data_IF_678139795008
#
_entry.id   IF_678139795008
#
_cell.length_a   1.000
_cell.length_b   1.000
_cell.length_c   1.000
_cell.angle_alpha   90.00
_cell.angle_beta   90.00
_cell.angle_gamma   90.00
#
_symmetry.space_group_name_H-M   'P 1'
#
loop_
_entity.id
_entity.type
_entity.pdbx_description
1 polymer ?
#
# COMPACT_ATOMS: atom_id res chain seq x y z
N UNK A 1 27.02 -20.27 -24.74
CA UNK A 1 26.56 -18.59 -24.69
C UNK A 1 24.91 -18.88 -23.87
N UNK A 2 24.31 -18.86 -22.76
CA UNK A 2 23.32 -19.09 -22.38
C UNK A 2 22.32 -18.43 -22.59
N UNK A 3 21.57 -18.33 -23.93
CA UNK A 3 20.59 -17.26 -24.15
C UNK A 3 19.65 -17.35 -22.83
N UNK A 4 19.53 -16.69 -21.69
CA UNK A 4 18.92 -16.94 -20.78
C UNK A 4 17.51 -16.19 -21.29
N UNK A 5 16.34 -17.67 -21.64
CA UNK A 5 15.57 -17.65 -22.42
C UNK A 5 14.41 -16.59 -21.44
N UNK A 6 13.99 -15.59 -21.93
CA UNK A 6 13.03 -14.30 -21.58
C UNK A 6 11.97 -14.94 -20.83
N UNK A 7 11.58 -14.46 -19.29
CA UNK A 7 10.45 -15.09 -18.69
C UNK A 7 9.25 -14.96 -19.38
N UNK A 8 9.17 -14.38 -20.06
CA UNK A 8 7.64 -13.66 -20.99
C UNK A 8 8.37 -12.51 -21.98
N UNK A 9 8.26 -13.34 -23.20
CA UNK A 9 8.53 -12.87 -24.94
C UNK A 9 7.89 -11.24 -24.96
N UNK A 10 6.20 -11.16 -24.37
CA UNK A 10 5.59 -10.20 -24.74
C UNK A 10 6.08 -8.71 -23.72
N UNK A 11 6.56 -8.76 -22.52
CA UNK A 11 6.85 -7.96 -21.98
C UNK A 11 8.64 -7.38 -22.37
N UNK A 12 9.71 -8.79 -22.84
CA UNK A 12 10.52 -8.20 -23.41
C UNK A 12 10.05 -7.35 -24.88
N UNK A 13 9.27 -7.87 -24.96
CA UNK A 13 9.19 -6.82 -26.86
C UNK A 13 8.63 -5.71 -26.54
N UNK A 14 7.73 -5.40 -25.38
CA UNK A 14 6.98 -4.46 -25.17
C UNK A 14 8.18 -3.50 -24.74
N UNK A 15 8.81 -3.61 -23.73
CA UNK A 15 10.12 -2.83 -22.99
C UNK A 15 11.23 -2.70 -24.12
N UNK A 16 11.26 -3.83 -25.21
CA UNK A 16 12.72 -3.42 -26.04
C UNK A 16 13.21 -2.35 -26.39
N UNK A 17 14.37 -1.62 -26.30
CA UNK A 17 14.73 -0.82 -26.44
C UNK A 17 14.60 0.61 -25.58
N UNK A 18 13.52 0.41 -24.76
CA UNK A 18 12.92 1.42 -23.75
C UNK A 18 13.66 1.87 -22.90
N UNK A 19 13.73 3.08 -22.19
CA UNK A 19 14.56 3.52 -20.96
C UNK A 19 13.70 3.93 -20.21
N UNK A 20 13.98 4.45 -18.84
CA UNK A 20 13.15 4.84 -17.81
C UNK A 20 14.12 6.00 -18.28
N UNK A 21 13.68 7.54 -18.01
CA UNK A 21 14.11 8.94 -17.94
C UNK A 21 14.59 9.28 -16.09
N UNK A 22 15.82 8.72 -16.06
CA UNK A 22 16.45 9.02 -14.81
C UNK A 22 16.39 10.47 -14.35
N UNK A 23 17.15 11.35 -15.20
CA UNK A 23 17.35 12.63 -15.10
C UNK A 23 16.03 13.38 -14.37
N UNK A 24 14.59 12.53 -14.97
CA UNK A 24 13.74 13.08 -14.65
C UNK A 24 13.08 12.86 -13.75
N UNK A 25 13.61 11.48 -13.32
CA UNK A 25 12.78 10.38 -11.52
C UNK A 25 13.64 11.28 -10.90
N UNK A 26 14.78 11.65 -10.47
CA UNK A 26 15.52 12.35 -9.89
C UNK A 26 14.75 14.08 -9.39
N UNK A 27 14.70 14.36 -11.03
CA UNK A 27 14.38 15.55 -10.60
C UNK A 27 12.60 15.61 -10.09
N UNK A 28 12.14 14.76 -10.15
CA UNK A 28 10.71 14.04 -9.38
C UNK A 28 11.02 14.59 -8.36
N UNK A 29 11.99 13.42 -7.45
CA UNK A 29 11.92 13.50 -6.44
C UNK A 29 12.46 14.65 -5.44
N UNK A 30 13.73 15.35 -6.20
CA UNK A 30 14.17 16.74 -5.50
C UNK A 30 12.77 17.47 -5.52
N UNK A 31 12.31 17.86 -6.60
CA UNK A 31 11.28 18.73 -6.56
C UNK A 31 9.96 18.44 -6.03
N UNK A 32 9.64 17.13 -5.59
CA UNK A 32 7.84 16.63 -4.97
C UNK A 32 7.65 17.49 -3.63
N UNK A 33 8.93 18.27 -2.93
CA UNK A 33 7.80 19.30 -2.41
C UNK A 33 8.26 21.07 -2.36
N UNK A 34 8.46 20.99 -3.51
CA UNK A 34 8.28 22.62 -4.06
C UNK A 34 7.14 22.60 -4.30
N UNK A 35 6.60 23.54 -3.04
CA UNK A 35 5.48 24.48 -3.79
C UNK A 35 4.39 24.81 -5.32
N UNK A 36 5.75 25.20 -6.18
CA UNK A 36 5.37 25.69 -7.16
C UNK A 36 5.13 24.00 -8.36
N UNK A 37 5.96 23.12 -7.94
CA UNK A 37 5.53 21.44 -8.46
C UNK A 37 4.31 21.11 -8.56
N UNK A 38 3.54 21.42 -9.45
CA UNK A 38 2.40 20.85 -9.29
C UNK A 38 2.00 19.80 -9.66
N UNK A 39 0.58 18.99 -8.92
CA UNK A 39 0.30 17.25 -9.68
C UNK A 39 0.36 17.39 -10.93
N UNK A 40 0.18 18.33 -12.12
CA UNK A 40 -0.04 17.86 -12.98
C UNK A 40 0.74 17.98 -13.89
N UNK A 41 2.25 18.67 -13.53
CA UNK A 41 3.56 18.31 -13.55
C UNK A 41 4.36 17.29 -13.15
N UNK A 42 4.14 16.62 -11.98
CA UNK A 42 4.10 15.56 -11.81
C UNK A 42 3.95 14.25 -12.16
N UNK A 43 2.34 14.26 -12.65
CA UNK A 43 1.99 13.53 -13.57
C UNK A 43 2.47 13.48 -14.94
N UNK A 44 2.89 14.67 -15.28
CA UNK A 44 3.37 14.42 -17.14
C UNK A 44 4.71 13.82 -16.86
N UNK A 45 5.46 14.29 -15.60
CA UNK A 45 6.58 13.46 -15.79
C UNK A 45 6.85 12.20 -15.02
N UNK A 46 5.70 11.57 -14.67
CA UNK A 46 5.58 10.05 -14.45
C UNK A 46 5.42 9.44 -15.71
N UNK A 47 4.60 10.11 -16.50
CA UNK A 47 4.25 9.38 -18.42
C UNK A 47 5.26 9.74 -18.87
N UNK A 48 6.28 10.35 -18.87
CA UNK A 48 7.76 10.41 -19.88
C UNK A 48 8.66 9.70 -19.15
N UNK A 49 8.81 9.52 -17.50
CA UNK A 49 9.73 8.79 -17.03
C UNK A 49 9.59 7.56 -16.89
N UNK A 50 8.41 6.82 -16.83
CA UNK A 50 8.12 5.38 -16.60
C UNK A 50 7.53 4.63 -17.63
N UNK A 51 8.72 3.96 -18.57
CA UNK A 51 7.82 3.37 -19.44
C UNK A 51 6.94 2.20 -19.38
N UNK A 52 7.26 1.43 -18.25
CA UNK A 52 6.61 0.20 -17.57
C UNK A 52 5.30 0.51 -17.10
N UNK A 53 4.34 1.81 -17.34
CA UNK A 53 3.12 2.62 -17.44
C UNK A 53 2.52 2.45 -18.30
N UNK A 54 3.28 1.94 -19.61
CA UNK A 54 2.49 1.45 -21.25
C UNK A 54 2.31 0.17 -21.04
N UNK A 55 2.92 -0.77 -20.30
CA UNK A 55 2.62 -2.12 -20.14
C UNK A 55 1.02 -2.30 -20.10
N UNK A 56 0.47 -1.40 -19.16
CA UNK A 56 -1.12 -1.96 -18.74
C UNK A 56 -2.15 -1.49 -19.77
N UNK A 57 -1.34 -1.17 -21.23
CA UNK A 57 -1.89 -1.10 -22.51
C UNK A 57 -1.88 -2.37 -23.85
N UNK A 58 -1.01 -3.44 -23.43
CA UNK A 58 0.03 -4.03 -23.81
C UNK A 58 -1.02 -5.02 -24.29
N UNK A 59 -1.65 -5.58 -25.30
CA UNK A 59 -2.82 -6.97 -25.80
C UNK A 59 -4.37 -6.65 -26.02
N UNK A 60 -3.96 -4.73 -25.77
CA UNK A 60 -5.58 -4.43 -26.60
C UNK A 60 -5.02 -4.04 -28.25
N UNK A 61 -6.49 -4.04 -28.53
CA UNK A 61 -6.05 -3.89 -30.49
C UNK A 61 -6.20 -2.49 -30.55
N UNK A 62 -5.22 -2.23 -31.16
CA UNK A 62 -4.68 -0.70 -32.03
C UNK A 62 -5.29 0.20 -31.59
N UNK A 63 -4.97 0.61 -30.40
CA UNK A 63 -5.31 2.36 -29.69
C UNK A 63 -4.20 2.76 -28.92
N UNK A 64 -2.51 3.14 -29.44
CA UNK A 64 -1.57 3.67 -28.55
C UNK A 64 -2.78 4.73 -27.87
N UNK A 65 -2.26 5.16 -27.01
CA UNK A 65 -3.19 5.83 -26.43
C UNK A 65 -2.00 7.78 -26.23
N UNK A 66 -2.96 8.60 -27.27
CA UNK A 66 -2.52 9.59 -27.76
C UNK A 66 -2.33 10.38 -26.26
N UNK A 67 -1.39 11.26 -26.05
CA UNK A 67 -1.30 11.89 -24.60
C UNK A 67 -2.39 12.54 -24.12
N UNK A 68 -3.34 13.28 -24.97
CA UNK A 68 -4.41 14.25 -25.89
C UNK A 68 -5.87 13.37 -25.05
N UNK A 69 -5.86 11.52 -25.51
CA UNK A 69 -6.90 11.12 -25.25
C UNK A 69 -6.83 10.64 -23.67
N UNK A 70 -5.51 10.18 -22.58
CA UNK A 70 -5.46 10.15 -21.95
C UNK A 70 -5.73 10.96 -20.59
N UNK A 71 -5.75 12.36 -20.57
CA UNK A 71 -5.78 13.77 -20.42
C UNK A 71 -7.62 13.28 -20.18
N UNK A 72 -8.13 13.52 -21.70
CA UNK A 72 -9.24 13.76 -21.37
C UNK A 72 -10.03 12.49 -20.61
N UNK A 73 -9.41 11.23 -20.83
CA UNK A 73 -9.73 10.38 -20.17
C UNK A 73 -9.93 10.12 -18.61
N UNK A 74 -8.73 11.09 -18.20
CA UNK A 74 -8.55 11.12 -16.69
C UNK A 74 -9.79 12.18 -16.36
N UNK A 75 -9.99 13.33 -16.85
CA UNK A 75 -10.46 14.49 -16.58
C UNK A 75 -11.74 14.78 -16.98
N UNK A 76 -12.10 13.92 -17.73
CA UNK A 76 -13.93 13.60 -17.89
C UNK A 76 -14.72 13.24 -16.88
N UNK A 77 -14.42 12.41 -16.11
CA UNK A 77 -14.83 11.36 -14.56
C UNK A 77 -16.58 11.35 -14.72
N UNK A 78 -16.44 10.76 -16.30
CA UNK A 78 -17.73 10.08 -16.80
C UNK A 78 -17.30 8.67 -16.51
N UNK A 79 -17.52 8.22 -15.01
CA UNK A 79 -17.82 6.11 -15.14
C UNK A 79 -18.63 6.08 -14.20
N UNK A 80 -20.30 6.29 -14.48
CA UNK A 80 -21.14 5.83 -14.21
C UNK A 80 -21.18 4.01 -14.55
N UNK A 81 -21.41 3.31 -13.14
CA UNK A 81 -20.99 1.34 -13.28
C UNK A 81 -21.61 0.99 -13.93
N UNK A 82 -22.43 1.74 -15.19
CA UNK A 82 -23.42 1.45 -16.44
C UNK A 82 -22.24 1.08 -17.59
N UNK A 83 -21.50 1.82 -17.93
CA UNK A 83 -20.62 1.86 -19.05
C UNK A 83 -19.71 0.84 -18.86
N UNK A 84 -18.97 0.47 -17.81
CA UNK A 84 -17.70 -0.43 -17.61
C UNK A 84 -18.43 -1.90 -18.11
N UNK A 85 -19.34 -1.95 -18.06
CA UNK A 85 -20.70 -3.41 -17.84
C UNK A 85 -21.02 -3.80 -19.45
N UNK A 86 -20.71 -2.67 -20.48
CA UNK A 86 -20.64 -2.56 -21.60
C UNK A 86 -19.81 -2.77 -22.70
N UNK A 87 -18.32 -2.80 -22.06
CA UNK A 87 -16.97 -2.11 -22.98
C UNK A 87 -16.38 -3.57 -22.06
N UNK A 88 -16.62 -3.97 -21.36
CA UNK A 88 -16.19 -5.11 -20.39
C UNK A 88 -16.33 -6.60 -21.39
N UNK A 89 -17.57 -6.82 -22.28
CA UNK A 89 -17.75 -7.71 -22.74
C UNK A 89 -17.18 -7.87 -23.99
N UNK A 90 -15.98 -7.14 -24.96
CA UNK A 90 -15.90 -6.93 -26.19
C UNK A 90 -14.22 -6.18 -25.85
N UNK A 91 -13.69 -7.43 -25.83
CA UNK A 91 -11.79 -7.10 -25.95
C UNK A 91 -10.48 -6.29 -24.84
N UNK A 92 -9.91 -7.34 -24.10
CA UNK A 92 -9.09 -6.84 -23.28
C UNK A 92 -8.74 -7.68 -22.38
N UNK A 93 -7.62 -8.51 -22.11
CA UNK A 93 -7.56 -8.90 -20.76
C UNK A 93 -7.73 -8.50 -19.81
N UNK A 94 -8.17 -9.52 -19.50
CA UNK A 94 -8.76 -9.09 -17.77
C UNK A 94 -7.75 -9.31 -16.91
N UNK A 95 -7.29 -8.79 -16.09
CA UNK A 95 -6.35 -8.66 -15.24
C UNK A 95 -6.55 -9.90 -13.97
N UNK A 96 -5.90 -10.14 -13.42
CA UNK A 96 -6.00 -11.32 -12.03
C UNK A 96 -7.18 -10.61 -10.88
N UNK A 97 -7.17 -9.62 -11.29
CA UNK A 97 -8.37 -8.71 -10.19
C UNK A 97 -9.49 -8.87 -10.94
N UNK A 98 -9.75 -9.21 -11.65
CA UNK A 98 -11.16 -9.33 -12.84
C UNK A 98 -11.06 -7.85 -13.72
N UNK A 99 -10.50 -6.79 -13.37
CA UNK A 99 -10.16 -5.51 -14.21
C UNK A 99 -9.67 -5.74 -15.30
N UNK A 100 -9.96 -4.03 -15.88
CA UNK A 100 -9.32 -4.41 -17.55
C UNK A 100 -7.85 -3.19 -17.27
N UNK A 101 -6.75 -3.68 -18.04
CA UNK A 101 -5.40 -2.90 -18.10
C UNK A 101 -5.38 -1.31 -17.80
N UNK A 102 -6.84 -0.66 -18.07
CA UNK A 102 -6.83 0.70 -17.96
C UNK A 102 -7.38 0.85 -16.77
N UNK A 103 -8.25 0.19 -15.29
CA UNK A 103 -8.23 0.28 -14.38
C UNK A 103 -7.30 0.10 -13.96
N UNK A 104 -6.46 -0.88 -13.87
CA UNK A 104 -4.79 -1.14 -13.06
C UNK A 104 -4.38 0.34 -13.15
N UNK A 105 -4.01 0.56 -14.41
CA UNK A 105 -2.96 1.95 -14.71
C UNK A 105 -3.46 3.07 -13.96
N UNK A 106 -5.55 3.09 -13.66
CA UNK A 106 -5.16 4.00 -13.77
C UNK A 106 -5.16 4.20 -11.46
N UNK A 107 -5.53 3.04 -11.53
CA UNK A 107 -5.07 2.59 -10.05
C UNK A 107 -3.60 2.93 -9.32
N UNK A 108 -2.50 2.58 -10.56
CA UNK A 108 -1.22 2.66 -10.28
C UNK A 108 -1.04 4.70 -10.38
N UNK A 109 -1.63 4.97 -11.25
CA UNK A 109 -1.34 6.47 -11.27
C UNK A 109 -2.54 6.68 -9.91
N UNK A 110 -3.03 6.46 -9.43
CA UNK A 110 -3.68 7.00 -7.77
C UNK A 110 -3.05 6.54 -6.93
N UNK A 111 -2.01 5.33 -6.79
CA UNK A 111 -0.85 5.26 -6.14
C UNK A 111 0.44 6.27 -5.50
N UNK A 112 0.81 6.49 -7.56
CA UNK A 112 1.69 7.66 -7.51
C UNK A 112 1.36 9.46 -6.85
N UNK A 113 -0.47 9.35 -7.21
CA UNK A 113 -0.51 10.63 -6.51
C UNK A 113 -0.69 10.54 -5.74
N UNK A 114 -1.43 9.46 -4.16
CA UNK A 114 -0.90 9.33 -2.90
C UNK A 114 0.52 9.55 -2.44
N UNK A 115 1.55 9.25 -3.16
CA UNK A 115 2.49 9.28 -3.13
C UNK A 115 2.63 10.79 -2.56
N UNK A 116 2.56 11.53 -4.04
CA UNK A 116 3.17 12.94 -4.03
C UNK A 116 2.21 13.70 -2.50
N UNK A 117 1.19 13.31 -2.52
CA UNK A 117 0.35 14.14 -1.47
C UNK A 117 0.73 13.36 -0.05
N UNK A 118 1.04 12.58 0.22
CA UNK A 118 1.74 12.11 1.46
C UNK A 118 3.37 12.44 1.55
N UNK A 119 4.04 12.73 0.66
CA UNK A 119 5.03 13.52 1.16
C UNK A 119 4.81 15.37 1.06
N UNK A 120 3.90 15.60 1.01
CA UNK A 120 3.42 16.88 1.04
C UNK A 120 2.30 17.47 2.01
N UNK A 121 1.88 16.52 3.22
CA UNK A 121 0.97 16.72 4.02
C UNK A 121 1.48 17.91 4.40
N UNK A 122 2.47 18.72 4.83
CA UNK A 122 2.46 20.00 5.49
C UNK A 122 2.64 21.24 4.86
N UNK A 123 1.75 20.78 3.52
CA UNK A 123 2.21 22.11 2.31
C UNK A 123 1.06 21.88 2.06
N UNK A 124 0.45 21.22 1.01
CA UNK A 124 -0.77 21.41 0.59
C UNK A 124 -1.24 19.44 0.12
N UNK A 125 -0.52 18.38 0.76
CA UNK A 125 -0.79 17.26 0.51
C UNK A 125 -2.19 16.87 0.86
N UNK A 126 -2.57 16.80 2.37
CA UNK A 126 -3.67 16.93 3.07
C UNK A 126 -4.73 17.49 2.51
N UNK A 127 -4.85 18.10 1.58
CA UNK A 127 -6.12 19.03 0.60
C UNK A 127 -6.71 17.72 -0.44
N UNK A 128 -4.76 17.65 -1.32
CA UNK A 128 -5.17 16.90 -2.67
C UNK A 128 -5.43 14.96 -2.29
N UNK A 129 -4.91 14.87 -0.97
CA UNK A 129 -5.09 13.47 -0.23
C UNK A 129 -6.83 12.94 -0.45
N UNK A 130 -7.36 13.97 0.55
CA UNK A 130 -8.91 14.12 1.34
C UNK A 130 -9.92 14.00 -0.72
N UNK A 131 -9.53 14.87 -0.87
CA UNK A 131 -10.49 15.79 -1.90
C UNK A 131 -9.91 15.51 -3.56
N UNK A 132 -8.90 15.64 -3.41
CA UNK A 132 -8.11 15.46 -4.72
C UNK A 132 -8.25 16.74 -5.85
N UNK A 133 -8.55 16.83 -6.98
CA UNK A 133 -8.18 17.97 -7.88
C UNK A 133 -9.55 17.78 -8.98
N UNK A 134 -9.64 19.10 -9.33
CA UNK A 134 -10.93 19.46 -10.41
C UNK A 134 -10.27 19.16 -11.90
N UNK A 135 -11.07 19.17 -13.25
CA UNK A 135 -10.71 19.09 -14.01
C UNK A 135 -9.54 19.83 -15.00
N UNK A 136 -9.12 20.99 -13.61
CA UNK A 136 -7.93 22.01 -15.04
C UNK A 136 -6.98 21.62 -13.63
N UNK A 137 -7.11 20.26 -13.17
CA UNK A 137 -5.70 19.95 -11.60
C UNK A 137 -5.73 21.07 -10.86
N UNK A 138 -6.46 21.78 -10.57
CA UNK A 138 -6.81 22.72 -9.23
C UNK A 138 -7.12 21.56 -8.00
N UNK A 139 -6.30 21.68 -6.87
CA UNK A 139 -6.96 21.10 -5.84
C UNK A 139 -8.13 21.49 -5.19
N UNK A 140 -9.26 20.80 -4.85
CA UNK A 140 -10.49 21.39 -4.34
C UNK A 140 -10.76 21.30 -2.83
N UNK A 141 -10.85 22.60 -2.42
CA UNK A 141 -10.72 23.16 -0.91
C UNK A 141 -11.26 22.04 -0.38
N UNK A 142 -10.87 22.06 1.45
CA UNK A 142 -11.13 21.50 2.30
C UNK A 142 -13.04 22.71 2.74
N UNK A 143 -13.92 21.85 2.93
CA UNK A 143 -14.82 22.37 3.71
C UNK A 143 -15.14 22.30 5.37
N UNK A 144 -15.90 23.47 6.04
CA UNK A 144 -16.22 22.58 7.73
C UNK A 144 -16.59 21.06 7.49
N UNK A 145 -16.52 20.48 8.40
CA UNK A 145 -17.15 19.04 8.61
C UNK A 145 -18.00 18.77 9.35
N UNK A 146 -19.38 18.15 8.64
CA UNK A 146 -20.89 17.98 9.46
C UNK A 146 -20.74 17.74 10.75
N UNK A 147 -20.80 18.31 11.74
CA UNK A 147 -20.36 17.69 13.35
C UNK A 147 -21.97 16.57 13.72
N UNK A 148 -21.59 15.77 14.59
CA UNK A 148 -22.27 14.80 15.28
C UNK A 148 -23.14 14.27 14.43
N UNK A 149 -23.27 13.71 13.42
CA UNK A 149 -23.21 12.12 11.94
C UNK A 149 -22.21 11.10 12.37
N UNK A 150 -22.97 9.70 12.51
CA UNK A 150 -22.51 8.62 11.95
C UNK A 150 -21.56 8.56 10.74
N UNK A 151 -20.23 7.86 10.62
CA UNK A 151 -19.88 7.94 9.52
C UNK A 151 -20.49 7.01 8.17
N UNK A 152 -21.19 6.03 8.49
CA UNK A 152 -22.24 5.45 7.87
C UNK A 152 -23.67 6.45 7.03
N UNK A 153 -24.14 7.02 8.06
CA UNK A 153 -24.94 8.26 7.17
C UNK A 153 -24.40 9.66 6.54
N UNK A 154 -22.93 10.13 6.86
CA UNK A 154 -22.56 11.02 5.90
C UNK A 154 -22.27 10.48 4.49
N UNK A 155 -22.62 11.96 3.85
CA UNK A 155 -22.47 11.55 2.48
C UNK A 155 -20.73 11.61 2.06
N UNK A 156 -20.23 11.25 0.85
CA UNK A 156 -19.30 11.32 0.19
C UNK A 156 -18.36 12.30 0.63
N UNK A 157 -18.77 13.57 0.34
CA UNK A 157 -18.10 14.82 0.47
C UNK A 157 -17.74 14.99 2.08
N UNK A 158 -19.35 14.79 2.99
CA UNK A 158 -18.87 14.85 4.15
C UNK A 158 -18.16 13.97 4.78
N UNK A 159 -17.85 12.99 4.81
CA UNK A 159 -16.80 12.04 4.53
C UNK A 159 -15.22 12.65 4.69
N UNK A 160 -15.46 12.83 3.39
CA UNK A 160 -13.80 13.51 3.14
C UNK A 160 -13.44 14.92 3.80
N UNK A 161 -14.19 15.76 4.33
CA UNK A 161 -13.96 16.75 5.38
C UNK A 161 -14.14 16.13 6.83
N UNK A 162 -14.85 15.22 7.32
CA UNK A 162 -14.77 14.42 8.48
C UNK A 162 -13.34 13.89 8.62
N UNK A 163 -13.22 12.60 7.04
CA UNK A 163 -11.26 11.91 7.54
C UNK A 163 -10.57 13.65 7.39
N UNK A 164 -10.35 14.75 6.64
CA UNK A 164 -9.39 16.09 7.20
C UNK A 164 -9.37 16.14 8.74
N UNK A 165 -10.24 16.31 8.89
CA UNK A 165 -10.31 17.03 10.23
C UNK A 165 -10.10 15.50 11.48
N UNK A 166 -10.31 14.43 11.13
CA UNK A 166 -10.52 13.37 12.54
C UNK A 166 -9.15 12.49 12.36
N UNK A 167 -8.11 12.90 11.36
CA UNK A 167 -7.55 11.87 11.01
C UNK A 167 -6.54 12.85 11.46
N UNK A 168 -5.42 11.57 12.40
CA UNK A 168 -4.40 12.29 13.51
C UNK A 168 -2.91 12.13 11.53
N UNK A 169 -3.02 12.73 11.01
CA UNK A 169 -1.87 13.02 10.41
C UNK A 169 -0.42 12.79 10.49
N UNK A 170 -0.52 12.80 12.13
CA UNK A 170 1.17 13.00 12.54
C UNK A 170 0.91 11.36 12.38
N UNK A 171 0.21 10.49 12.06
CA UNK A 171 0.92 9.38 12.08
C UNK A 171 1.34 9.01 10.36
N UNK A 172 0.99 9.60 9.29
CA UNK A 172 1.26 9.81 8.25
C UNK A 172 2.54 9.86 7.92
N UNK A 173 2.69 11.78 8.61
CA UNK A 173 4.02 12.17 8.60
C UNK A 173 5.48 10.89 9.42
N UNK A 174 4.95 10.49 10.52
CA UNK A 174 5.91 9.82 11.17
C UNK A 174 6.05 8.44 10.21
N UNK A 175 5.27 7.82 9.52
CA UNK A 175 5.10 6.80 8.29
C UNK A 175 6.27 7.31 7.38
N UNK A 176 6.06 9.11 6.87
CA UNK A 176 7.21 8.86 5.93
C UNK A 176 8.56 8.85 6.31
N UNK A 177 8.84 9.47 7.67
CA UNK A 177 9.99 9.67 7.95
C UNK A 177 10.82 8.62 8.56
N UNK A 178 9.80 7.34 8.86
CA UNK A 178 10.19 6.00 9.53
C UNK A 178 10.80 5.18 7.81
N UNK A 179 9.93 5.57 6.61
CA UNK A 179 10.50 5.05 5.50
C UNK A 179 11.87 5.92 4.91
N UNK A 180 12.18 6.16 5.52
CA UNK A 180 13.80 7.23 5.06
C UNK A 180 12.81 8.43 3.77
N UNK A 181 11.73 8.76 3.84
CA UNK A 181 11.08 9.99 2.66
C UNK A 181 11.25 11.11 2.83
N UNK A 182 11.49 11.66 4.29
CA UNK A 182 11.62 12.71 4.62
C UNK A 182 12.37 13.36 4.89
N UNK A 183 12.74 15.05 4.07
CA UNK A 183 13.67 15.96 3.89
C UNK A 183 15.40 15.73 4.95
N UNK A 184 14.27 15.48 6.52
CA UNK A 184 15.53 15.36 7.28
C UNK A 184 16.57 13.92 7.33
N UNK A 185 16.07 12.88 6.09
CA UNK A 185 16.64 11.66 6.45
C UNK A 185 18.14 12.00 5.23
N UNK A 186 19.03 11.56 5.50
CA UNK A 186 19.66 11.10 4.75
C UNK A 186 20.30 10.34 3.45
N UNK A 187 19.76 10.54 2.23
CA UNK A 187 19.72 10.08 0.89
C UNK A 187 17.73 9.95 0.94
N UNK A 188 17.24 10.56 1.52
CA UNK A 188 15.77 10.68 0.90
C UNK A 188 15.25 10.64 -0.50
N UNK A 189 15.77 11.55 -1.33
CA UNK A 189 16.17 11.15 -2.94
C UNK A 189 15.74 9.89 -3.39
N UNK A 190 16.80 9.24 -2.86
CA UNK A 190 16.79 8.06 -3.42
C UNK A 190 15.91 7.05 -3.16
N UNK A 191 15.44 7.05 -1.80
CA UNK A 191 14.26 6.49 -1.31
C UNK A 191 12.59 7.05 -1.47
N UNK A 192 12.64 8.34 -2.09
CA UNK A 192 11.67 8.72 -3.09
C UNK A 192 11.62 7.91 -4.55
N UNK A 193 12.91 8.31 -5.36
CA UNK A 193 12.97 7.64 -6.29
C UNK A 193 12.63 5.92 -6.30
N UNK A 194 13.12 5.34 -5.08
CA UNK A 194 12.65 3.74 -5.22
C UNK A 194 11.18 3.72 -5.24
N UNK A 195 10.51 4.46 -3.92
CA UNK A 195 8.88 4.83 -4.12
C UNK A 195 8.43 4.79 -5.39
N UNK A 196 8.70 5.79 -5.95
CA UNK A 196 8.31 5.86 -7.38
C UNK A 196 8.17 5.30 -8.21
N UNK A 197 9.81 4.16 -8.72
CA UNK A 197 9.52 3.52 -9.28
C UNK A 197 9.21 2.32 -9.30
N UNK A 198 8.86 1.41 -7.89
CA UNK A 198 7.82 0.49 -7.07
C UNK A 198 6.54 0.65 -7.36
N UNK A 199 5.60 2.05 -7.51
CA UNK A 199 4.92 2.60 -7.64
C UNK A 199 4.27 1.76 -9.22
N UNK A 200 5.41 2.69 -9.96
CA UNK A 200 4.99 2.54 -11.43
C UNK A 200 5.12 1.23 -11.98
N UNK A 201 5.84 0.42 -11.44
CA UNK A 201 5.38 -1.23 -11.72
C UNK A 201 4.68 -2.46 -10.98
N UNK A 202 4.56 -1.96 -9.82
CA UNK A 202 4.12 -2.76 -8.80
C UNK A 202 2.80 -3.84 -9.16
N UNK A 203 1.94 -3.12 -10.10
CA UNK A 203 0.90 -3.81 -10.51
C UNK A 203 0.63 -4.64 -12.14
N UNK A 204 2.05 -4.37 -12.77
CA UNK A 204 1.86 -4.56 -13.90
C UNK A 204 1.81 -6.12 -14.06
N UNK A 205 2.12 -7.16 -13.16
CA UNK A 205 1.92 -8.60 -12.92
C UNK A 205 0.69 -8.79 -12.81
N UNK A 206 -0.48 -8.44 -12.23
CA UNK A 206 -1.40 -8.26 -12.36
C UNK A 206 -2.29 -8.51 -13.41
N UNK A 207 -1.87 -8.36 -14.95
CA UNK A 207 -2.05 -8.56 -16.57
C UNK A 207 -1.76 -10.12 -16.50
N UNK A 208 -2.10 -10.73 -16.86
CA UNK A 208 -2.11 -12.35 -16.77
C UNK A 208 -0.65 -12.80 -18.14
N UNK A 209 -1.05 -11.49 -19.05
CA UNK A 209 -0.11 -11.81 -20.49
C UNK A 209 1.13 -11.66 -19.86
N UNK A 210 1.58 -10.65 -19.03
CA UNK A 210 2.81 -10.51 -18.84
C UNK A 210 3.95 -11.27 -17.39
N UNK A 211 3.09 -12.03 -16.93
CA UNK A 211 3.05 -12.92 -15.87
C UNK A 211 4.29 -13.63 -16.55
N UNK A 212 5.25 -13.86 -15.70
CA UNK A 212 6.56 -15.20 -16.19
C UNK A 212 6.24 -16.34 -16.08
N UNK A 213 7.12 -16.78 -16.68
CA UNK A 213 7.28 -18.69 -16.50
C UNK A 213 8.55 -18.54 -15.66
N UNK A 214 8.88 -19.37 -14.73
CA UNK A 214 9.82 -20.35 -14.51
C UNK A 214 10.76 -20.91 -15.03
N UNK A 215 11.63 -20.19 -15.20
CA UNK A 215 12.81 -20.74 -15.89
C UNK A 215 13.87 -21.77 -15.54
N UNK A 216 14.06 -22.97 -16.38
CA UNK A 216 14.93 -24.17 -15.84
C UNK A 216 15.97 -23.87 -14.45
N UNK A 217 16.62 -22.98 -14.73
CA UNK A 217 18.16 -22.91 -14.01
C UNK A 217 17.83 -21.53 -12.45
N UNK A 218 16.14 -21.49 -12.58
CA UNK A 218 15.29 -20.33 -11.25
C UNK A 218 14.31 -21.50 -10.69
N UNK A 219 14.34 -22.78 -10.90
CA UNK A 219 13.13 -23.76 -10.59
C UNK A 219 14.11 -24.46 -9.07
N UNK A 220 13.07 -25.01 -8.32
CA UNK A 220 11.46 -23.95 -7.94
C UNK A 220 11.95 -22.88 -7.20
N UNK A 221 11.02 -21.94 -7.91
CA UNK A 221 10.55 -20.75 -7.31
C UNK A 221 9.31 -20.18 -6.23
N UNK A 222 9.92 -20.25 -5.12
CA UNK A 222 8.69 -20.02 -4.55
C UNK A 222 7.28 -21.15 -4.55
N UNK A 223 7.52 -22.18 -4.69
CA UNK A 223 6.76 -23.11 -4.94
C UNK A 223 6.34 -23.86 -6.55
N UNK A 224 6.76 -22.62 -6.84
CA UNK A 224 6.69 -23.01 -8.47
C UNK A 224 7.84 -23.67 -9.36
N UNK A 225 7.61 -24.71 -10.07
CA UNK A 225 8.48 -25.49 -10.80
C UNK A 225 8.84 -25.07 -11.87
N UNK A 226 9.60 -25.76 -12.89
CA UNK A 226 10.16 -25.21 -13.90
C UNK A 226 8.98 -25.36 -15.27
N UNK A 227 8.59 -24.33 -16.19
CA UNK A 227 7.82 -24.11 -17.00
C UNK A 227 6.24 -24.05 -16.51
N UNK A 228 6.27 -23.76 -15.32
CA UNK A 228 5.16 -23.21 -14.76
C UNK A 228 4.81 -21.88 -14.35
N UNK A 229 3.90 -20.95 -15.19
CA UNK A 229 3.72 -19.49 -15.01
C UNK A 229 2.86 -18.79 -13.48
N UNK A 230 4.09 -18.73 -13.42
CA UNK A 230 3.90 -17.59 -11.63
C UNK A 230 2.25 -17.04 -12.01
N UNK A 231 0.73 -17.20 -11.28
CA UNK A 231 -0.03 -16.47 -11.27
C UNK A 231 -0.36 -15.67 -10.25
N UNK A 232 0.26 -15.28 -8.61
CA UNK A 232 0.54 -14.24 -8.16
C UNK A 232 1.34 -13.40 -8.72
N UNK A 233 0.67 -12.30 -8.76
CA UNK A 233 1.40 -10.98 -9.30
C UNK A 233 2.47 -10.83 -8.23
N UNK A 234 2.03 -10.89 -6.86
CA UNK A 234 3.91 -10.45 -6.25
C UNK A 234 5.00 -11.43 -6.37
N UNK A 235 4.59 -12.42 -6.09
CA UNK A 235 5.96 -13.77 -6.39
C UNK A 235 6.13 -13.13 -7.87
N UNK A 236 5.54 -13.05 -8.69
CA UNK A 236 5.68 -12.76 -10.23
C UNK A 236 6.30 -11.53 -10.64
N UNK A 237 6.27 -10.61 -9.84
CA UNK A 237 6.93 -9.48 -10.05
C UNK A 237 8.05 -9.79 -9.17
N UNK A 238 8.92 -10.18 -7.61
CA UNK A 238 9.43 -10.66 -7.48
C UNK A 238 10.60 -11.92 -8.08
N UNK A 239 10.22 -12.39 -8.98
CA UNK A 239 11.25 -13.19 -9.87
C UNK A 239 11.23 -12.21 -10.63
N UNK A 240 11.01 -11.43 -11.70
CA UNK A 240 11.15 -10.37 -12.40
C UNK A 240 12.76 -10.04 -12.11
N UNK A 241 12.34 -9.44 -10.48
CA UNK A 241 13.19 -8.21 -9.70
C UNK A 241 14.77 -8.81 -9.75
N UNK A 242 14.89 -10.31 -9.47
CA UNK A 242 15.47 -10.71 -8.95
C UNK A 242 16.60 -11.55 -9.90
N UNK A 243 15.59 -12.31 -10.86
CA UNK A 243 16.26 -13.24 -11.92
C UNK A 243 16.31 -12.45 -13.27
N UNK A 244 15.68 -10.98 -13.28
CA UNK A 244 15.69 -10.70 -14.81
C UNK A 244 15.48 -9.02 -14.29
N UNK A 245 16.20 -7.97 -13.59
CA UNK A 245 16.30 -6.86 -13.09
C UNK A 245 16.86 -5.62 -13.76
N UNK A 246 17.48 -6.70 -15.41
CA UNK A 246 17.25 -5.72 -16.42
C UNK A 246 15.92 -5.08 -17.28
N UNK A 247 15.22 -6.55 -16.98
CA UNK A 247 13.74 -6.15 -17.95
C UNK A 247 13.00 -4.92 -17.49
N UNK A 248 13.06 -4.69 -16.10
CA UNK A 248 12.05 -3.19 -16.14
C UNK A 248 13.19 -1.97 -15.87
N UNK A 249 13.15 -0.93 -16.97
CA UNK A 249 14.32 -0.19 -16.99
C UNK A 249 14.44 0.71 -15.74
N UNK A 250 12.76 0.94 -15.07
CA UNK A 250 13.19 1.74 -13.85
C UNK A 250 13.89 0.92 -12.35
N UNK A 251 13.48 -0.26 -12.67
CA UNK A 251 14.20 -0.92 -11.22
C UNK A 251 15.90 -0.91 -11.63
N UNK A 252 16.05 -1.22 -13.06
CA UNK A 252 17.35 -1.36 -13.24
C UNK A 252 18.30 -0.40 -13.09
N UNK A 253 18.07 0.75 -13.19
CA UNK A 253 18.45 1.96 -12.50
C UNK A 253 19.04 2.37 -11.25
N UNK A 254 17.89 1.37 -10.44
CA UNK A 254 18.15 1.87 -8.81
C UNK A 254 19.39 1.98 -8.26
N UNK A 255 19.81 2.17 -7.32
CA UNK A 255 21.05 1.79 -6.90
C UNK A 255 20.88 0.65 -5.63
N UNK A 256 21.65 -0.40 -6.00
CA UNK A 256 21.57 -1.45 -5.16
C UNK A 256 21.25 -1.73 -3.86
N UNK A 257 21.60 -0.83 -3.13
CA UNK A 257 20.84 -0.70 -1.65
C UNK A 257 18.83 -0.57 -2.14
N UNK A 258 18.85 0.53 -3.24
CA UNK A 258 17.45 0.45 -3.16
C UNK A 258 16.76 -0.74 -3.89
N UNK A 259 17.62 -1.72 -4.51
CA UNK A 259 16.66 -2.76 -5.55
C UNK A 259 16.69 -3.98 -4.48
N UNK A 260 17.63 -3.57 -3.17
CA UNK A 260 17.14 -4.72 -2.34
C UNK A 260 16.10 -4.09 -1.43
N UNK A 261 16.05 -2.82 -0.94
CA UNK A 261 14.63 -2.31 -0.13
C UNK A 261 13.67 -2.72 -1.10
N UNK A 262 13.05 -2.07 -2.26
CA UNK A 262 12.47 -2.55 -3.27
C UNK A 262 12.19 -3.85 -3.06
N UNK A 263 12.82 -4.83 -3.60
CA UNK A 263 12.16 -6.54 -3.47
C UNK A 263 11.98 -6.85 -2.15
N UNK A 264 12.47 -6.31 -0.86
CA UNK A 264 12.14 -6.60 0.47
C UNK A 264 10.77 -6.35 0.26
N UNK A 265 9.85 -4.98 -0.04
CA UNK A 265 8.36 -5.01 -0.36
C UNK A 265 7.82 -5.90 -0.79
N UNK A 266 8.08 -6.69 -1.70
CA UNK A 266 7.31 -8.02 -2.32
C UNK A 266 8.30 -9.22 -1.71
N UNK A 267 8.64 -9.41 -0.52
CA UNK A 267 8.70 -10.76 0.14
C UNK A 267 7.42 -11.05 0.09
N UNK A 268 7.06 -12.22 0.66
CA UNK A 268 5.96 -12.88 0.78
C UNK A 268 6.03 -13.11 2.55
N UNK A 269 5.72 -11.90 3.13
CA UNK A 269 5.72 -12.08 4.64
C UNK A 269 4.61 -12.97 5.23
N UNK A 270 3.76 -13.21 4.56
CA UNK A 270 2.50 -14.17 4.99
C UNK A 270 1.80 -12.97 6.41
N UNK A 271 2.20 -12.00 6.54
CA UNK A 271 1.58 -10.87 7.57
C UNK A 271 0.04 -11.03 7.13
N UNK A 272 -1.19 -10.83 7.96
CA UNK A 272 -2.05 -10.50 8.14
C UNK A 272 -2.10 -9.03 9.22
N UNK A 273 -2.27 -8.01 8.43
CA UNK A 273 -2.15 -6.82 9.23
C UNK A 273 -2.85 -6.55 10.13
N UNK A 274 -4.44 -6.76 9.83
CA UNK A 274 -5.92 -6.78 10.24
C UNK A 274 -5.66 -7.72 11.54
N UNK A 275 -5.48 -9.32 11.59
CA UNK A 275 -4.89 -9.97 12.58
C UNK A 275 -4.13 -9.46 13.73
N UNK A 276 -3.26 -8.66 13.86
CA UNK A 276 -2.31 -7.85 14.21
C UNK A 276 -3.33 -6.64 15.02
N UNK A 277 -3.80 -6.12 14.06
CA UNK A 277 -4.68 -4.64 14.72
C UNK A 277 -5.36 -5.11 15.95
N UNK A 278 -6.35 -6.10 15.37
CA UNK A 278 -7.37 -6.44 15.96
C UNK A 278 -7.13 -7.74 17.39
N UNK A 279 -5.09 -8.10 17.81
CA UNK A 279 -4.66 -9.12 18.45
C UNK A 279 -5.84 -10.52 18.02
N UNK A 280 -6.28 -10.77 17.06
CA UNK A 280 -7.01 -12.17 16.82
C UNK A 280 -6.19 -13.01 16.48
N UNK A 281 -5.36 -13.48 15.97
CA UNK A 281 -4.42 -14.51 16.34
C UNK A 281 -2.81 -14.47 16.84
N UNK A 282 -2.49 -15.68 17.62
CA UNK A 282 -1.48 -15.61 18.07
C UNK A 282 -0.35 -15.02 17.77
N UNK A 283 0.90 -14.46 18.32
CA UNK A 283 1.92 -14.07 18.39
C UNK A 283 2.76 -14.44 17.11
N UNK A 284 3.30 -15.77 17.20
CA UNK A 284 3.99 -16.59 16.16
C UNK A 284 3.06 -16.81 14.63
N UNK A 285 1.91 -17.01 14.84
CA UNK A 285 1.17 -17.35 13.33
C UNK A 285 0.84 -15.64 12.76
N UNK A 286 0.85 -14.73 13.41
CA UNK A 286 1.19 -13.74 13.10
C UNK A 286 2.30 -13.15 12.61
N UNK A 287 3.31 -13.26 12.96
CA UNK A 287 4.03 -12.61 12.75
C UNK A 287 5.74 -13.38 12.46
N UNK A 288 5.65 -14.81 13.00
CA UNK A 288 7.37 -15.53 12.81
C UNK A 288 7.80 -15.42 10.98
N UNK A 289 6.54 -15.39 9.95
CA UNK A 289 7.31 -15.50 9.07
C UNK A 289 7.66 -13.83 8.57
N UNK A 290 7.52 -12.53 8.87
CA UNK A 290 7.33 -11.32 8.47
C UNK A 290 8.74 -11.58 9.63
N UNK A 291 9.00 -11.96 10.56
CA UNK A 291 10.17 -11.72 11.14
C UNK A 291 11.23 -12.44 10.69
N UNK A 292 11.35 -13.56 10.50
CA UNK A 292 12.43 -14.31 9.47
C UNK A 292 12.76 -13.46 8.33
N UNK A 293 11.86 -12.85 7.24
CA UNK A 293 12.42 -12.20 6.38
C UNK A 293 13.09 -11.00 6.54
N UNK A 294 12.69 -9.90 7.86
CA UNK A 294 13.37 -9.04 8.63
C UNK A 294 14.97 -9.74 9.29
N UNK A 295 15.26 -10.73 9.86
CA UNK A 295 16.17 -11.50 9.80
C UNK A 295 17.38 -11.93 8.74
N UNK A 296 16.61 -12.12 7.72
CA UNK A 296 17.31 -11.69 6.33
C UNK A 296 18.02 -10.52 6.27
N UNK A 297 18.21 -9.51 6.62
CA UNK A 297 18.92 -8.02 6.86
C UNK A 297 18.19 -7.03 6.21
N UNK A 298 16.88 -6.66 6.79
CA UNK A 298 15.97 -6.09 6.65
C UNK A 298 16.11 -4.99 7.18
N UNK A 299 16.30 -3.22 7.24
CA UNK A 299 16.49 -2.76 8.34
C UNK A 299 15.22 -2.08 8.98
N UNK A 300 14.95 -0.95 9.86
CA UNK A 300 13.98 -0.63 10.09
C UNK A 300 12.90 0.55 9.07
N UNK A 301 13.99 1.17 8.35
CA UNK A 301 13.34 2.05 7.12
C UNK A 301 12.75 1.41 5.88
N UNK A 302 13.11 -0.31 5.96
CA UNK A 302 12.71 -1.09 5.01
C UNK A 302 11.16 -1.25 5.11
N UNK A 303 11.08 -1.88 6.27
CA UNK A 303 9.59 -2.23 6.84
C UNK A 303 8.65 -0.65 6.99
N UNK A 304 9.26 0.40 7.02
CA UNK A 304 8.62 1.32 6.91
C UNK A 304 8.44 1.91 5.20
N UNK A 305 9.19 1.62 4.31
CA UNK A 305 8.85 1.67 3.28
C UNK A 305 7.93 0.83 2.70
N UNK A 306 7.60 -0.17 3.33
CA UNK A 306 6.58 -1.56 3.17
C UNK A 306 5.58 -0.82 3.17
N UNK A 307 5.38 -0.36 4.71
CA UNK A 307 4.38 0.41 4.89
C UNK A 307 3.60 1.62 4.04
N UNK A 308 4.82 2.47 3.88
CA UNK A 308 4.45 3.45 2.76
C UNK A 308 4.56 3.02 1.98
N UNK A 309 4.77 2.28 0.98
CA UNK A 309 3.78 1.30 -0.04
C UNK A 309 2.46 1.02 -0.02
N UNK A 310 2.35 -0.03 0.76
CA UNK A 310 1.21 -0.26 1.37
C UNK A 310 0.17 0.67 1.22
N UNK A 311 0.41 1.63 2.19
CA UNK A 311 -0.78 2.58 2.37
C UNK A 311 -0.86 3.48 0.92
N UNK A 312 -0.01 4.15 0.20
CA UNK A 312 -0.01 4.43 -1.11
C UNK A 312 -0.54 3.84 -1.85
N UNK A 313 -0.42 2.22 -2.38
CA UNK A 313 -0.91 1.59 -2.95
C UNK A 313 -2.95 1.33 -2.71
N UNK A 314 -2.84 1.28 -1.24
CA UNK A 314 -4.58 0.90 -1.44
C UNK A 314 -4.85 2.44 -1.29
N UNK A 315 -4.31 3.42 -1.27
CA UNK A 315 -5.05 4.55 -1.60
C UNK A 315 -5.42 4.88 -3.08
N UNK A 316 -4.77 4.19 -3.73
CA UNK A 316 -5.12 4.30 -5.77
C UNK A 316 -6.19 3.44 -5.64
N UNK A 317 -6.56 2.41 -4.87
CA UNK A 317 -7.13 1.34 -4.95
C UNK A 317 -8.19 1.08 -5.89
N UNK A 318 -9.41 1.98 -5.96
CA UNK A 318 -10.60 2.77 -6.75
C UNK A 318 -10.33 3.37 -8.37
N UNK A 319 -9.03 3.74 -9.11
CA UNK A 319 -8.90 3.73 -10.50
C UNK A 319 -9.83 5.17 -10.34
N UNK A 320 -9.81 6.21 -9.65
CA UNK A 320 -9.87 7.60 -9.61
C UNK A 320 -9.03 8.21 -9.15
N UNK A 321 -7.80 8.48 -10.17
CA UNK A 321 -7.01 9.33 -9.55
C UNK A 321 -7.23 10.76 -9.16
N UNK A 322 -7.88 11.62 -10.03
CA UNK A 322 -8.24 12.52 -9.88
C UNK A 322 -8.94 12.88 -8.36
N UNK A 323 -9.89 12.23 -7.86
CA UNK A 323 -10.87 12.17 -6.66
C UNK A 323 -10.07 12.00 -5.36
N UNK A 324 -8.19 12.07 -5.02
CA UNK A 324 -8.13 11.60 -3.83
C UNK A 324 -7.92 10.36 -3.74
N UNK A 325 -7.53 10.16 -2.33
CA UNK A 325 -7.34 8.39 -1.59
C UNK A 325 -8.46 7.95 -1.29
N UNK A 326 -9.70 7.98 -2.45
CA UNK A 326 -11.15 7.44 -2.32
C UNK A 326 -11.18 6.40 -1.60
N UNK A 327 -10.71 5.13 -1.71
CA UNK A 327 -10.55 4.09 -1.10
C UNK A 327 -10.12 4.79 0.63
N UNK A 328 -9.78 5.18 1.25
CA UNK A 328 -8.74 5.82 2.91
C UNK A 328 -9.94 6.05 3.34
N UNK A 329 -10.53 7.37 2.37
CA UNK A 329 -11.39 8.80 2.88
C UNK A 329 -12.91 8.26 3.03
N UNK A 330 -13.62 7.61 1.69
CA UNK A 330 -14.99 7.57 2.09
C UNK A 330 -15.05 5.89 2.06
N UNK A 331 -14.40 4.66 2.12
CA UNK A 331 -14.98 3.49 1.84
C UNK A 331 -14.11 2.69 2.92
N UNK A 332 -13.30 3.59 4.12
CA UNK A 332 -12.30 2.50 5.00
C UNK A 332 -12.66 3.61 6.05
N UNK A 333 -13.54 2.96 7.20
CA UNK A 333 -13.38 3.77 8.34
C UNK A 333 -12.19 4.54 8.96
N UNK A 334 -12.27 5.57 9.35
CA UNK A 334 -10.68 6.19 9.90
C UNK A 334 -10.24 5.67 10.87
N UNK A 335 -10.59 5.36 11.86
CA UNK A 335 -10.35 4.50 13.49
C UNK A 335 -9.74 3.90 13.08
N UNK A 336 -10.17 3.00 11.68
CA UNK A 336 -9.29 1.59 11.58
C UNK A 336 -8.29 1.57 11.00
N UNK A 337 -8.05 2.78 9.97
CA UNK A 337 -7.13 3.12 9.63
C UNK A 337 -5.90 3.84 10.90
N UNK A 338 -6.55 4.53 11.37
CA UNK A 338 -5.92 5.04 12.00
C UNK A 338 -5.26 4.19 13.40
N UNK A 339 -5.71 2.56 13.58
CA UNK A 339 -5.22 1.36 14.55
C UNK A 339 -3.82 1.07 13.31
N UNK A 340 -4.21 1.07 11.87
CA UNK A 340 -3.37 0.16 11.42
C UNK A 340 -1.74 0.86 11.44
N UNK A 341 -2.53 2.40 10.90
CA UNK A 341 -0.77 3.71 11.07
C UNK A 341 -0.47 3.32 12.26
N UNK A 342 -1.43 3.42 13.70
CA UNK A 342 -0.65 3.41 15.13
C UNK A 342 0.57 1.83 15.06
N UNK A 343 -0.06 0.83 14.80
CA UNK A 343 0.72 -0.76 14.62
C UNK A 343 1.85 -0.36 14.02
N UNK A 344 1.59 -0.04 13.60
CA UNK A 344 3.32 0.16 12.12
C UNK A 344 4.33 0.39 12.97
N UNK A 345 4.03 1.24 13.64
CA UNK A 345 5.07 2.04 15.05
C UNK A 345 5.51 0.94 15.92
N UNK A 346 4.92 -0.38 15.79
CA UNK A 346 5.06 -1.41 16.75
C UNK A 346 5.82 -2.43 16.13
N UNK A 347 5.58 -2.98 14.61
CA UNK A 347 6.06 -3.88 13.81
C UNK A 347 7.41 -3.61 13.05
N UNK A 348 7.85 -2.18 13.37
CA UNK A 348 9.17 -1.63 12.72
C UNK A 348 9.95 -2.08 13.97
N UNK A 349 9.27 -2.82 15.34
CA UNK A 349 10.16 -2.79 16.44
C UNK A 349 10.96 -4.31 16.52
N UNK A 350 10.21 -5.20 15.53
CA UNK A 350 9.94 -6.62 15.37
C UNK A 350 11.52 -6.83 15.09
N UNK A 351 12.16 -6.80 14.62
CA UNK A 351 13.14 -6.85 14.27
C UNK A 351 14.36 -7.20 15.50
N UNK A 352 14.18 -6.01 16.19
CA UNK A 352 14.68 -6.14 17.95
C UNK A 352 14.53 -7.02 18.67
N UNK A 353 13.19 -7.52 19.46
CA UNK A 353 12.35 -8.00 19.86
C UNK A 353 11.75 -9.53 19.19
N UNK A 354 11.17 -10.26 20.49
CA UNK A 354 10.46 -11.62 20.26
C UNK A 354 8.72 -11.34 19.53
N UNK A 355 8.16 -12.31 18.72
CA UNK A 355 6.91 -11.81 18.47
C UNK A 355 5.75 -11.73 19.83
N UNK A 356 6.21 -12.49 20.86
CA UNK A 356 5.19 -12.28 21.97
C UNK A 356 5.47 -10.99 22.52
N UNK A 357 6.81 -10.45 22.68
CA UNK A 357 7.14 -9.09 23.68
C UNK A 357 6.51 -7.91 22.87
N UNK A 358 6.38 -8.10 21.55
CA UNK A 358 6.01 -7.24 20.74
C UNK A 358 4.07 -7.07 20.57
N UNK A 359 3.99 -7.95 20.94
CA UNK A 359 2.31 -8.55 21.07
C UNK A 359 2.03 -7.58 22.99
N UNK A 360 2.61 -8.05 23.33
CA UNK A 360 2.39 -8.01 24.78
C UNK A 360 2.73 -6.33 25.40
N UNK A 361 3.75 -5.67 24.60
CA UNK A 361 3.89 -4.34 24.37
C UNK A 361 2.68 -3.30 23.56
N UNK A 362 2.05 -3.71 22.33
CA UNK A 362 0.85 -3.59 21.60
C UNK A 362 -0.18 -3.41 22.38
N UNK A 363 -0.45 -4.60 23.20
CA UNK A 363 -1.58 -4.26 23.91
C UNK A 363 -1.61 -4.08 25.14
N UNK A 364 -0.87 -3.91 26.03
CA UNK A 364 -0.76 -2.83 26.91
C UNK A 364 -1.03 -1.41 26.44
N UNK A 365 -0.51 -0.90 25.23
CA UNK A 365 -0.11 0.13 24.77
C UNK A 365 -2.24 0.78 23.90
N UNK A 366 -2.35 -0.68 23.87
CA UNK A 366 -3.81 -0.03 23.47
C UNK A 366 -4.81 -0.38 24.49
N UNK A 367 -4.55 -0.82 25.48
CA UNK A 367 -5.31 -0.83 26.63
C UNK A 367 -5.35 0.36 27.16
N UNK A 368 -3.98 1.29 27.56
CA UNK A 368 -4.11 2.65 27.72
C UNK A 368 -4.58 3.73 27.02
N UNK A 369 -5.31 3.65 25.69
CA UNK A 369 -5.86 3.76 25.06
C UNK A 369 -7.55 3.65 25.02
N UNK A 370 -8.01 2.78 24.90
CA UNK A 370 -9.00 2.25 24.85
C UNK A 370 -9.86 2.16 26.57
N UNK A 371 -9.20 1.87 27.70
CA UNK A 371 -9.78 2.46 29.24
C UNK A 371 -8.40 3.21 29.96
N UNK A 372 -8.53 4.47 29.91
CA UNK A 372 -7.53 5.42 30.24
C UNK A 372 -7.57 5.34 31.59
N UNK A 373 -8.31 5.10 32.79
CA UNK A 373 -8.56 4.65 33.68
C UNK A 373 -8.44 3.71 34.49
N UNK A 374 -8.44 2.71 34.01
CA UNK A 374 -8.24 1.62 34.01
C UNK A 374 -6.83 0.49 33.94
N UNK A 375 -6.42 0.14 35.13
CA UNK A 375 -5.13 -0.07 35.50
C UNK A 375 -4.66 -1.09 34.33
N UNK A 376 -3.49 -1.13 34.12
CA UNK A 376 -3.21 -2.46 33.21
C UNK A 376 -3.29 -3.69 33.23
N UNK A 377 -4.01 -5.14 33.54
CA UNK A 377 -4.36 -6.03 34.70
C UNK A 377 -2.93 -6.68 34.41
N UNK A 378 -2.45 -7.36 35.32
CA UNK A 378 -1.06 -8.03 35.59
C UNK A 378 -0.85 -9.83 36.01
N UNK A 379 -2.51 -10.08 36.01
CA UNK A 379 -2.71 -11.58 36.48
C UNK A 379 -2.82 -12.30 35.41
N UNK A 380 -2.51 -13.41 35.71
CA UNK A 380 -3.02 -14.66 34.51
C UNK A 380 -3.95 -14.50 33.50
N UNK A 381 -4.96 -13.67 33.70
CA UNK A 381 -6.07 -13.10 32.57
C UNK A 381 -5.69 -11.76 32.02
N UNK A 382 -4.28 -11.25 32.38
CA UNK A 382 -3.85 -9.93 31.43
C UNK A 382 -4.02 -9.82 30.03
N UNK A 383 -3.49 -10.61 29.31
CA UNK A 383 -3.68 -10.82 27.75
C UNK A 383 -5.04 -11.10 27.05
N UNK A 384 -5.58 -12.36 27.86
CA UNK A 384 -6.98 -12.79 27.53
C UNK A 384 -7.79 -11.13 27.43
N UNK A 385 -7.67 -10.47 28.78
CA UNK A 385 -8.67 -9.51 28.60
C UNK A 385 -8.23 -8.14 28.05
N UNK A 386 -6.56 -7.82 27.57
CA UNK A 386 -6.35 -6.81 26.95
C UNK A 386 -6.59 -7.22 25.34
N UNK A 387 -6.65 -8.39 25.02
CA UNK A 387 -7.10 -8.74 23.32
C UNK A 387 -8.77 -8.59 23.06
N UNK A 388 -9.44 -9.30 24.37
CA UNK A 388 -10.57 -8.99 24.24
C UNK A 388 -11.40 -7.70 24.28
N UNK A 389 -10.77 -6.58 24.94
CA UNK A 389 -11.05 -5.49 25.11
C UNK A 389 -10.71 -4.49 23.63
N UNK A 390 -9.71 -5.17 22.72
CA UNK A 390 -9.63 -4.66 21.55
C UNK A 390 -10.22 -5.29 20.62
N UNK A 391 -10.35 -6.28 20.64
CA UNK A 391 -11.27 -6.99 19.88
C UNK A 391 -12.96 -6.58 19.77
N UNK A 392 -13.24 -5.79 20.99
CA UNK A 392 -14.46 -4.99 21.23
C UNK A 392 -14.67 -4.39 19.91
N UNK A 393 -13.95 -3.40 19.80
CA UNK A 393 -13.97 -2.66 18.20
C UNK A 393 -15.27 -1.25 18.74
N UNK A 394 -16.64 -1.41 18.59
CA UNK A 394 -17.62 -0.36 18.29
C UNK A 394 -18.36 -0.90 19.81
N UNK A 395 -18.26 -1.50 20.64
CA UNK A 395 -18.62 -2.13 21.80
C UNK A 395 -17.71 -1.20 22.86
N UNK A 396 -18.57 -0.89 23.69
CA UNK A 396 -17.36 0.00 24.91
C UNK A 396 -16.69 -1.28 25.77
N UNK A 397 -15.19 -0.85 25.71
CA UNK A 397 -14.59 -2.33 26.12
C UNK A 397 -15.05 -2.38 27.63
N UNK A 398 -15.91 -1.26 28.52
CA UNK A 398 -15.88 -1.80 29.84
C UNK A 398 -17.05 -2.80 29.50
N UNK A 399 -17.94 -3.03 28.74
CA UNK A 399 -18.92 -3.87 28.91
C UNK A 399 -18.47 -5.20 28.68
N UNK A 400 -17.37 -5.90 28.17
CA UNK A 400 -16.33 -7.00 27.53
C UNK A 400 -16.09 -7.46 28.86
N UNK A 401 -15.53 -6.57 29.32
CA UNK A 401 -14.70 -6.65 30.79
C UNK A 401 -15.78 -7.29 31.75
N UNK A 402 -16.72 -6.89 32.12
CA UNK A 402 -18.13 -6.95 33.19
C UNK A 402 -18.77 -8.31 32.70
N UNK A 403 -18.86 -8.63 30.90
CA UNK A 403 -18.88 -9.97 30.25
C UNK A 403 -18.23 -10.99 31.15
N UNK A 404 -16.47 -10.65 30.81
CA UNK A 404 -15.62 -11.37 31.42
C UNK A 404 -15.91 -11.99 33.06
N UNK A 405 -15.91 -10.98 33.67
CA UNK A 405 -15.86 -10.96 34.88
C UNK A 405 -17.09 -11.96 35.49
N UNK A 406 -17.82 -12.28 34.56
CA UNK A 406 -19.24 -12.58 35.12
C UNK A 406 -19.41 -13.95 34.42
N UNK A 407 -18.30 -15.02 33.54
CA UNK A 407 -18.18 -16.10 33.86
C UNK A 407 -17.72 -16.45 34.69
N UNK A 408 -18.06 -18.22 34.57
CA UNK A 408 -17.43 -18.83 35.25
C UNK A 408 -16.54 -19.58 35.07
N UNK A 409 -15.93 -19.90 36.41
CA UNK A 409 -14.47 -20.38 36.67
C UNK A 409 -13.79 -21.31 35.08
N UNK A 410 -13.95 -22.06 34.57
CA UNK A 410 -14.03 -22.89 33.46
C UNK A 410 -13.81 -21.94 32.20
N UNK A 411 -14.64 -21.14 32.20
CA UNK A 411 -14.99 -20.49 30.90
C UNK A 411 -13.86 -19.50 31.08
N UNK A 412 -13.28 -19.00 32.01
CA UNK A 412 -12.41 -17.74 32.27
C UNK A 412 -10.96 -18.48 32.14
N UNK A 413 -10.74 -19.98 32.53
CA UNK A 413 -9.68 -20.67 32.51
C UNK A 413 -9.59 -21.07 30.64
N UNK A 414 -10.47 -21.27 30.57
CA UNK A 414 -10.65 -21.79 29.15
C UNK A 414 -10.09 -20.38 27.91
N UNK A 415 -10.72 -19.31 28.08
CA UNK A 415 -10.01 -17.91 27.86
C UNK A 415 -8.50 -18.04 27.66
N UNK A 416 -8.42 -17.49 29.10
CA UNK A 416 -6.82 -17.44 29.31
C UNK A 416 -5.75 -18.56 28.76
N UNK A 417 -6.37 -19.27 28.39
CA UNK A 417 -5.27 -20.41 27.83
C UNK A 417 -5.67 -20.14 26.24
N UNK A 418 -6.72 -20.22 25.37
CA UNK A 418 -7.16 -19.67 24.14
C UNK A 418 -6.18 -18.97 23.40
N UNK A 419 -6.41 -17.63 24.98
CA UNK A 419 -5.95 -16.38 24.61
C UNK A 419 -4.78 -15.92 24.82
N UNK A 420 -3.99 -16.82 25.31
CA UNK A 420 -2.57 -16.42 25.92
C UNK A 420 -1.68 -16.30 24.60
#
# INVERSE_FOLDING_TARGET
>A
TKESRAPNALLVSALAGRQADWDRIQLMAEMIRDPEYSLREFYDDCIASFPELSLFFVGAPNRAPKKQDSLRRLASGTFGSQEVRRWGSAIGAQASSGLSGEVEYQRTIGALFAVYWVLRLDIDGMEGFCNGVDGIWQQIPLRPSPHGKSFASMTTEEKREHFAEAMDWTLFKDLVARAGCSPENLGCTERIEAILCLSAFHDIMKLPALQPVVQLEHAPYNGYEAGVRIHDHDVALSYVLESFPDMLPSYAGLPSREKRRVLFTQSKMQFNHGWFVQAEAPPGGMLSKFKAVLEEGADQEDVGLYFLHWITDLAGAEGTPLGGAEKLVTKFPQAVLASFLWSMTYLSRLVGMSETALVEQYLEARWHVLLPDVPVPSDASAIALMRLALMAQAEDPHVVLLAFESLSSSDKACLRTELA
#
